data_IF_605381676756
#
_entry.id   IF_605381676756
#
_cell.length_a   1.000
_cell.length_b   1.000
_cell.length_c   1.000
_cell.angle_alpha   90.00
_cell.angle_beta   90.00
_cell.angle_gamma   90.00
#
_symmetry.space_group_name_H-M   'P 1'
#
loop_
_entity.id
_entity.type
_entity.pdbx_description
1 polymer ?
#
# COMPACT_ATOMS: atom_id res chain seq x y z
N UNK A 1 4.89 -6.90 -18.85
CA UNK A 1 4.41 -6.76 -17.12
C UNK A 1 5.91 -6.91 -16.16
N UNK A 2 6.00 -6.30 -15.42
CA UNK A 2 7.00 -6.60 -14.12
C UNK A 2 6.27 -6.39 -12.78
N UNK A 3 6.75 -7.24 -12.51
CA UNK A 3 6.72 -7.31 -10.93
C UNK A 3 7.43 -7.11 -9.80
N UNK A 4 7.40 -6.09 -8.71
CA UNK A 4 8.13 -5.63 -7.57
C UNK A 4 7.34 -5.84 -6.53
N UNK A 5 8.61 -5.64 -5.19
CA UNK A 5 7.84 -5.31 -3.81
C UNK A 5 8.65 -4.73 -2.85
N UNK A 6 8.64 -4.45 -1.91
CA UNK A 6 9.28 -3.44 -1.20
C UNK A 6 8.78 -4.04 0.36
N UNK A 7 9.56 -4.56 1.17
CA UNK A 7 9.39 -4.67 2.68
C UNK A 7 10.19 -3.84 3.75
N UNK A 8 9.03 -3.13 4.56
CA UNK A 8 10.13 -2.44 5.32
C UNK A 8 9.30 -2.64 7.01
N UNK A 9 10.12 -2.64 7.93
CA UNK A 9 9.09 -2.50 9.25
C UNK A 9 9.20 -0.89 9.80
N UNK A 10 7.92 -0.68 10.15
CA UNK A 10 7.60 0.46 10.49
C UNK A 10 7.57 0.93 11.75
N UNK A 11 8.00 1.57 12.62
CA UNK A 11 7.13 1.98 14.14
C UNK A 11 6.10 2.74 13.89
N UNK A 12 4.59 2.22 14.26
CA UNK A 12 3.58 3.54 14.54
C UNK A 12 2.87 2.97 15.46
N UNK A 13 3.18 4.38 15.93
CA UNK A 13 2.08 4.17 17.44
C UNK A 13 3.20 4.33 18.93
N UNK A 14 4.47 3.73 18.12
CA UNK A 14 4.74 2.77 19.33
C UNK A 14 4.66 1.41 19.08
N UNK A 15 3.98 0.66 18.32
CA UNK A 15 4.22 -0.71 17.92
C UNK A 15 4.81 -0.80 16.43
N UNK A 16 5.72 -1.31 16.68
CA UNK A 16 6.51 -2.28 15.31
C UNK A 16 5.66 -2.90 14.27
N UNK A 17 5.53 -2.77 13.03
CA UNK A 17 4.86 -3.22 12.09
C UNK A 17 6.07 -3.61 10.94
N UNK A 18 5.32 -5.04 9.88
CA UNK A 18 6.03 -5.78 9.00
C UNK A 18 5.29 -5.21 7.78
N UNK A 19 5.42 -4.05 7.20
CA UNK A 19 4.97 -3.74 5.93
C UNK A 19 5.48 -4.37 4.71
N UNK A 20 4.52 -4.93 3.81
CA UNK A 20 5.16 -5.28 2.66
C UNK A 20 3.67 -5.25 1.55
N UNK A 21 4.42 -4.04 0.45
CA UNK A 21 3.96 -3.78 -0.92
C UNK A 21 4.05 -4.61 -2.01
N UNK A 22 3.46 -5.14 -2.69
CA UNK A 22 3.43 -6.13 -4.32
C UNK A 22 3.18 -4.96 -5.16
N UNK A 23 3.63 -4.82 -6.44
CA UNK A 23 3.27 -3.84 -7.61
C UNK A 23 3.56 -4.54 -8.69
N UNK A 24 2.51 -4.15 -9.50
CA UNK A 24 2.73 -4.79 -11.33
C UNK A 24 2.68 -3.66 -11.87
N UNK A 25 3.65 -3.47 -12.60
CA UNK A 25 3.72 -2.36 -13.77
C UNK A 25 3.80 -2.80 -14.99
N UNK A 26 2.86 -2.83 -15.88
CA UNK A 26 2.84 -2.85 -17.62
C UNK A 26 3.11 -1.19 -18.20
N UNK A 27 3.56 -1.24 -19.51
CA UNK A 27 3.82 0.01 -20.16
C UNK A 27 3.96 1.78 -19.66
N UNK A 28 4.63 1.34 -18.36
CA UNK A 28 4.84 2.29 -17.33
C UNK A 28 3.64 2.88 -16.67
N UNK A 29 2.55 1.89 -16.57
CA UNK A 29 1.18 1.87 -15.79
C UNK A 29 1.04 0.78 -14.48
N UNK A 30 0.66 1.46 -13.47
CA UNK A 30 0.72 0.55 -12.55
C UNK A 30 -0.84 -0.58 -12.83
N UNK A 31 -0.62 -1.70 -12.41
CA UNK A 31 -2.18 -2.63 -13.16
C UNK A 31 -2.33 -3.31 -11.73
N UNK A 32 -1.63 -2.95 -10.76
CA UNK A 32 -1.89 -3.90 -9.36
C UNK A 32 -0.93 -3.70 -8.17
N UNK A 33 -1.60 -3.21 -6.95
CA UNK A 33 -0.68 -3.16 -6.07
C UNK A 33 -1.93 -4.14 -4.87
N UNK A 34 -0.80 -4.56 -3.97
CA UNK A 34 -1.20 -5.61 -2.61
C UNK A 34 -0.29 -5.20 -1.53
N UNK A 35 -1.27 -4.49 -0.71
CA UNK A 35 -0.64 -4.08 0.44
C UNK A 35 -0.77 -5.25 2.20
N UNK A 36 0.11 -5.38 2.27
CA UNK A 36 0.13 -6.36 3.51
C UNK A 36 0.88 -5.24 4.99
N UNK A 37 -0.01 -5.95 6.01
CA UNK A 37 0.45 -5.21 6.90
C UNK A 37 0.88 -6.83 8.19
N UNK A 38 1.67 -7.00 8.60
CA UNK A 38 2.20 -8.28 9.74
C UNK A 38 1.45 -9.48 8.91
N UNK A 39 1.54 -9.68 7.78
CA UNK A 39 1.26 -10.75 6.41
C UNK A 39 -0.36 -10.42 6.42
N UNK A 40 -1.14 -9.54 7.24
CA UNK A 40 -2.96 -9.15 6.82
C UNK A 40 -2.70 -8.29 5.32
N UNK A 41 -3.43 -8.94 5.08
CA UNK A 41 -3.52 -7.84 3.32
C UNK A 41 -4.62 -6.71 3.82
N UNK A 42 -4.68 -5.52 3.51
CA UNK A 42 -4.79 -4.52 4.03
C UNK A 42 -5.94 -3.44 3.24
N UNK A 43 -5.54 -3.70 1.95
CA UNK A 43 -5.57 -3.22 0.69
C UNK A 43 -4.95 -3.39 -0.17
N UNK A 44 -5.63 -3.47 -1.70
CA UNK A 44 -5.12 -3.85 -2.93
C UNK A 44 -5.71 -3.00 -4.14
N UNK A 45 -5.08 -2.48 -5.27
CA UNK A 45 -5.37 -1.76 -5.94
C UNK A 45 -5.22 -2.85 -7.45
N UNK A 46 -6.63 -2.97 -8.32
CA UNK A 46 -6.63 -3.74 -9.02
C UNK A 46 -7.75 -3.14 -10.18
N UNK A 47 -7.33 -3.74 -11.44
CA UNK A 47 -8.85 -2.74 -12.50
C UNK A 47 -9.10 -1.34 -12.41
N UNK A 48 -8.09 -0.63 -11.66
CA UNK A 48 -8.65 0.67 -11.25
C UNK A 48 -9.12 1.00 -10.29
N UNK A 49 -9.39 0.39 -9.02
CA UNK A 49 -10.57 0.32 -8.01
C UNK A 49 -8.99 -0.23 -6.91
N UNK A 50 -9.25 0.72 -5.60
CA UNK A 50 -8.83 0.25 -4.07
C UNK A 50 -10.16 -0.75 -3.51
N UNK A 51 -9.33 -1.66 -2.94
CA UNK A 51 -10.71 -2.46 -2.10
C UNK A 51 -9.56 -3.20 -1.09
N UNK A 52 -10.58 -3.18 0.03
CA UNK A 52 -10.12 -4.27 1.00
C UNK A 52 -9.82 -5.49 0.67
N UNK A 53 -9.75 -6.38 1.86
CA UNK A 53 -10.47 -8.28 1.40
C UNK A 53 -11.82 -8.34 1.78
N UNK A 54 -12.96 -7.27 2.20
CA UNK A 54 -13.98 -7.36 2.28
C UNK A 54 -14.83 -6.76 1.37
N UNK A 55 -13.99 -6.39 0.09
CA UNK A 55 -14.58 -5.86 -0.86
C UNK A 55 -14.98 -4.63 -1.05
N UNK A 56 -14.74 -3.62 0.82
CA UNK A 56 -15.14 -2.15 0.41
C UNK A 56 -14.19 -1.57 -0.11
N UNK A 57 -14.72 -0.58 -1.32
CA UNK A 57 -14.35 0.47 -2.34
C UNK A 57 -13.49 1.43 -1.60
N UNK A 58 -12.69 1.95 -1.38
CA UNK A 58 -11.77 3.36 -1.20
C UNK A 58 -11.21 4.21 -1.91
N UNK A 59 -11.07 5.58 -1.60
CA UNK A 59 -11.04 6.96 -2.59
C UNK A 59 -9.67 6.39 -3.48
N UNK A 60 -9.14 6.63 -4.68
CA UNK A 60 -8.22 6.41 -4.82
C UNK A 60 -6.85 8.15 -4.73
N UNK A 61 -7.88 9.03 -4.17
CA UNK A 61 -6.88 10.08 -3.89
C UNK A 61 -5.92 9.47 -2.03
N UNK A 62 -6.71 8.80 -1.49
CA UNK A 62 -5.91 8.22 -0.26
C UNK A 62 -4.85 7.67 -0.32
N UNK A 63 -4.68 6.73 -1.90
CA UNK A 63 -3.87 5.77 -2.27
C UNK A 63 -2.80 6.53 -3.39
N UNK A 64 -2.90 7.70 -3.84
CA UNK A 64 -2.15 8.61 -4.90
C UNK A 64 -0.65 8.18 -4.48
N UNK A 65 -0.19 8.66 -3.35
CA UNK A 65 1.42 8.73 -2.88
C UNK A 65 1.43 7.59 -2.86
N UNK A 66 0.97 6.66 -2.42
CA UNK A 66 1.22 5.23 -2.46
C UNK A 66 1.70 4.42 -4.33
N UNK A 67 0.46 5.04 -4.63
CA UNK A 67 0.85 4.40 -6.29
C UNK A 67 1.78 4.98 -7.01
N UNK A 68 2.22 6.73 -6.37
CA UNK A 68 3.68 7.24 -6.99
C UNK A 68 4.51 6.75 -6.58
N UNK A 69 4.61 6.46 -5.29
CA UNK A 69 5.58 5.57 -4.43
C UNK A 69 5.74 4.14 -5.06
N UNK A 70 5.19 3.52 -5.78
CA UNK A 70 5.36 2.34 -6.14
C UNK A 70 6.32 2.26 -7.87
N UNK A 71 5.67 3.57 -8.42
CA UNK A 71 6.01 3.84 -9.62
C UNK A 71 7.20 4.05 -9.80
N UNK A 72 8.06 4.86 -8.93
CA UNK A 72 9.48 5.76 -8.43
C UNK A 72 9.56 4.59 -7.67
N UNK A 73 9.59 3.27 -7.68
CA UNK A 73 10.00 2.28 -6.67
C UNK A 73 11.00 2.89 -5.26
N UNK A 74 9.59 3.35 -4.72
CA UNK A 74 10.48 3.96 -3.47
C UNK A 74 11.73 4.44 -3.48
N UNK A 75 12.17 4.98 -4.59
CA UNK A 75 13.57 6.40 -4.50
C UNK A 75 13.48 6.81 -3.77
N UNK A 76 12.22 7.58 -3.00
CA UNK A 76 12.71 8.62 -2.02
C UNK A 76 11.97 8.10 -0.54
N UNK A 77 12.57 7.18 0.34
CA UNK A 77 12.52 6.73 1.36
C UNK A 77 11.76 7.48 2.49
N UNK A 78 12.14 9.04 2.66
CA UNK A 78 11.29 10.24 3.72
C UNK A 78 9.84 10.16 3.26
N UNK A 79 9.41 9.53 2.05
CA UNK A 79 8.18 9.68 1.75
C UNK A 79 7.68 8.52 1.97
N UNK A 80 8.23 7.18 2.71
CA UNK A 80 7.20 5.85 2.43
C UNK A 80 6.27 5.82 3.37
N UNK A 81 6.95 6.62 4.61
CA UNK A 81 5.86 6.54 5.76
C UNK A 81 4.25 7.59 5.46
N UNK A 82 4.77 8.47 4.52
CA UNK A 82 3.17 9.11 3.91
C UNK A 82 2.61 8.40 2.99
N UNK A 83 2.83 7.67 2.39
CA UNK A 83 2.88 6.68 0.98
C UNK A 83 1.87 5.61 1.94
N UNK A 84 2.18 5.33 2.91
CA UNK A 84 2.02 3.81 3.78
C UNK A 84 0.87 4.12 5.05
N UNK A 85 0.82 5.73 5.05
CA UNK A 85 0.15 6.06 6.34
C UNK A 85 -1.48 5.44 6.32
N UNK A 86 -2.26 5.46 5.53
CA UNK A 86 -3.55 5.60 4.96
C UNK A 86 -3.62 3.75 4.57
N UNK A 87 -3.14 2.70 5.15
CA UNK A 87 -3.16 1.39 5.26
C UNK A 87 -3.00 1.26 6.94
N UNK A 88 -2.60 2.53 7.52
CA UNK A 88 -2.31 2.02 9.42
C UNK A 88 -4.41 2.84 9.81
N UNK A 89 -4.76 3.53 8.93
CA UNK A 89 -5.89 4.20 9.29
C UNK A 89 -6.99 2.93 8.84
N UNK A 90 -6.98 2.06 8.00
CA UNK A 90 -7.80 0.75 7.88
C UNK A 90 -7.39 0.23 8.64
N UNK A 91 -6.27 -0.40 8.80
CA UNK A 91 -6.08 -1.78 10.00
C UNK A 91 -7.00 -1.28 11.75
N UNK A 92 -6.46 0.19 12.34
CA UNK A 92 -6.91 0.54 13.39
C UNK A 92 -8.50 0.92 13.14
N UNK A 93 -8.87 1.09 12.17
CA UNK A 93 -10.82 0.97 11.87
C UNK A 93 -11.22 -0.17 12.36
N UNK A 94 -10.68 -1.35 11.72
CA UNK A 94 -11.30 -2.47 11.57
C UNK A 94 -10.89 -3.09 13.17
N UNK A 95 -10.01 -2.64 14.16
CA UNK A 95 -10.05 -3.01 15.42
C UNK A 95 -11.05 -2.16 16.62
N UNK A 96 -11.66 -1.43 15.85
CA UNK A 96 -12.78 -0.50 16.82
C UNK A 96 -13.96 -1.25 16.70
#
# INVERSE_FOLDING_TARGET
MVRENMTQKINWLGTEYQVKITWETEDNDIQFIRCLINNKEIVRYFRGRWTDPSGKRHDKNEFLRLQKSCMDKFKHERYTIQAIAPLFTILLGEQM
#
